data_IF_236701327038
#
_entry.id   IF_236701327038
#
_cell.length_a   1.000
_cell.length_b   1.000
_cell.length_c   1.000
_cell.angle_alpha   90.00
_cell.angle_beta   90.00
_cell.angle_gamma   90.00
#
_symmetry.space_group_name_H-M   'P 1'
#
loop_
_entity.id
_entity.type
_entity.pdbx_description
1 polymer ?
#
# COMPACT_ATOMS: atom_id res chain seq x y z
N UNK A 1 42.80 8.30 22.71
CA UNK A 1 40.83 8.40 22.72
C UNK A 1 40.84 9.67 21.39
N UNK A 2 41.92 9.74 20.42
CA UNK A 2 41.59 11.70 19.28
C UNK A 2 41.31 10.45 17.82
N UNK A 3 41.37 9.09 18.09
CA UNK A 3 41.11 8.28 16.62
C UNK A 3 39.35 8.85 16.36
N UNK A 4 38.67 8.67 17.35
CA UNK A 4 37.06 8.34 16.97
C UNK A 4 36.64 9.53 16.46
N UNK A 5 36.95 10.94 17.15
CA UNK A 5 36.38 12.23 16.40
C UNK A 5 36.56 12.56 15.56
N UNK A 6 37.73 12.33 14.93
CA UNK A 6 38.01 12.85 13.31
C UNK A 6 37.07 11.98 12.23
N UNK A 7 37.07 10.81 12.54
CA UNK A 7 36.05 9.26 11.75
C UNK A 7 34.57 10.01 11.85
N UNK A 8 34.32 10.55 13.12
CA UNK A 8 33.17 10.87 13.11
C UNK A 8 32.70 12.25 12.67
N UNK A 9 33.53 13.19 12.23
CA UNK A 9 33.96 14.26 11.93
C UNK A 9 34.02 14.07 10.72
N UNK A 10 34.67 12.80 10.01
CA UNK A 10 34.60 12.75 8.63
C UNK A 10 33.08 11.96 8.03
N UNK A 11 32.91 11.42 9.00
CA UNK A 11 31.48 10.57 8.70
C UNK A 11 30.47 11.60 8.31
N UNK A 12 29.77 13.09 9.14
CA UNK A 12 29.14 13.86 9.28
C UNK A 12 29.54 14.73 8.41
N UNK A 13 30.39 15.35 7.64
CA UNK A 13 30.97 16.10 6.89
C UNK A 13 30.51 15.09 5.60
N UNK A 14 30.53 13.79 5.12
CA UNK A 14 30.32 13.36 4.04
C UNK A 14 28.64 13.18 4.44
N UNK A 15 28.31 13.04 5.10
CA UNK A 15 26.79 13.08 5.00
C UNK A 15 26.30 14.13 4.66
N UNK A 16 26.40 14.83 5.53
CA UNK A 16 26.25 16.36 5.26
C UNK A 16 26.46 16.86 3.93
N UNK A 17 27.31 16.44 3.13
CA UNK A 17 27.76 17.18 1.93
C UNK A 17 26.51 16.45 1.02
N UNK A 18 26.44 15.34 0.95
CA UNK A 18 25.65 14.11 0.68
C UNK A 18 23.53 14.81 0.71
N UNK A 19 23.22 14.60 1.86
CA UNK A 19 22.05 15.68 2.20
C UNK A 19 22.01 16.88 1.33
N UNK A 20 23.33 17.62 1.42
CA UNK A 20 22.91 19.31 0.91
C UNK A 20 22.96 18.76 -0.81
N UNK A 21 23.65 17.90 -1.53
CA UNK A 21 23.18 17.59 -3.01
C UNK A 21 22.22 16.74 -3.53
N UNK A 22 21.45 16.20 -2.47
CA UNK A 22 20.30 15.70 -2.37
C UNK A 22 19.27 16.69 -2.40
N UNK A 23 19.05 17.70 -1.87
CA UNK A 23 18.31 18.56 -1.34
C UNK A 23 18.22 19.56 -2.53
N UNK A 24 19.29 20.20 -3.36
CA UNK A 24 19.87 20.75 -4.46
C UNK A 24 19.44 20.57 -6.14
N UNK A 25 19.64 19.13 -6.18
CA UNK A 25 19.41 18.45 -7.37
C UNK A 25 18.82 17.53 -7.30
N UNK A 26 18.72 16.76 -6.79
CA UNK A 26 17.45 15.39 -6.61
C UNK A 26 16.19 15.87 -6.22
N UNK A 27 15.73 16.75 -5.13
CA UNK A 27 14.89 17.64 -4.45
C UNK A 27 13.49 17.68 -6.05
N UNK A 28 14.02 18.80 -6.41
CA UNK A 28 13.35 19.04 -7.94
C UNK A 28 13.00 17.79 -8.44
N UNK A 29 13.57 16.94 -9.02
CA UNK A 29 12.80 16.25 -9.93
C UNK A 29 12.11 14.59 -9.12
N UNK A 30 12.21 14.76 -7.55
CA UNK A 30 11.54 14.09 -6.82
C UNK A 30 10.16 14.53 -6.83
N UNK A 31 10.01 15.80 -6.29
CA UNK A 31 8.73 16.78 -6.49
C UNK A 31 8.08 16.54 -7.92
N UNK A 32 8.69 17.06 -9.33
CA UNK A 32 7.82 16.84 -10.42
C UNK A 32 7.71 15.37 -10.39
N UNK A 33 8.47 14.27 -9.83
CA UNK A 33 7.75 12.78 -10.61
C UNK A 33 6.64 12.85 -9.91
N UNK A 34 6.77 13.28 -8.53
CA UNK A 34 5.39 12.84 -7.35
C UNK A 34 4.36 13.95 -8.11
N UNK A 35 4.27 15.34 -8.40
CA UNK A 35 3.14 15.71 -9.53
C UNK A 35 2.91 14.98 -10.89
N UNK A 36 3.52 14.11 -11.15
CA UNK A 36 3.55 13.61 -12.87
C UNK A 36 2.72 12.17 -12.15
N UNK A 37 3.11 11.32 -11.22
CA UNK A 37 1.98 10.65 -10.67
C UNK A 37 0.70 10.76 -10.28
N UNK A 38 0.82 11.88 -9.47
CA UNK A 38 -0.67 12.78 -9.30
C UNK A 38 -1.85 12.88 -10.27
N UNK A 39 -1.03 13.61 -11.58
CA UNK A 39 -1.74 14.31 -12.52
C UNK A 39 -2.50 12.56 -13.64
N UNK A 40 -1.27 12.08 -13.67
CA UNK A 40 -1.88 10.34 -14.33
C UNK A 40 -2.95 10.11 -13.72
N UNK A 41 -2.55 9.46 -12.05
CA UNK A 41 -3.97 9.03 -11.53
C UNK A 41 -5.18 10.15 -11.64
N UNK A 42 -5.08 11.15 -11.68
CA UNK A 42 -6.29 12.17 -11.97
C UNK A 42 -6.88 11.89 -13.07
N UNK A 43 -6.28 11.74 -14.47
CA UNK A 43 -6.44 12.00 -15.57
C UNK A 43 -7.22 10.74 -15.76
N UNK A 44 -6.82 9.67 -15.51
CA UNK A 44 -6.98 8.10 -15.61
C UNK A 44 -8.67 7.62 -14.56
N UNK A 45 -8.39 8.03 -13.98
CA UNK A 45 -9.71 7.52 -12.87
C UNK A 45 -10.81 6.99 -12.98
N UNK A 46 -11.43 8.01 -13.85
CA UNK A 46 -12.90 7.33 -14.52
C UNK A 46 -12.89 6.46 -15.69
N UNK A 47 -12.13 6.15 -16.01
CA UNK A 47 -12.06 5.88 -17.63
C UNK A 47 -11.51 4.26 -17.40
N UNK A 48 -13.18 3.11 -17.56
CA UNK A 48 -12.88 1.58 -17.47
C UNK A 48 -11.46 1.08 -18.48
N UNK A 49 -11.17 1.68 -19.75
CA UNK A 49 -10.15 0.92 -20.63
C UNK A 49 -8.98 0.90 -20.30
N UNK A 50 -8.76 2.45 -19.16
CA UNK A 50 -7.34 2.30 -18.58
C UNK A 50 -7.29 2.10 -17.53
N UNK A 51 -8.09 1.60 -16.86
CA UNK A 51 -8.03 1.16 -15.18
C UNK A 51 -6.82 0.35 -14.60
N UNK A 52 -6.43 -0.79 -15.33
CA UNK A 52 -5.43 -1.68 -15.38
C UNK A 52 -3.72 -0.53 -15.10
N UNK A 53 -3.94 0.55 -16.43
CA UNK A 53 -2.69 1.88 -16.06
C UNK A 53 -2.79 2.40 -14.53
N UNK A 54 -4.34 2.97 -14.38
CA UNK A 54 -4.69 3.56 -13.42
C UNK A 54 -3.97 3.01 -11.72
N UNK A 55 -4.49 1.23 -11.80
CA UNK A 55 -3.47 0.87 -10.75
C UNK A 55 -2.17 0.52 -10.66
N UNK A 56 -1.70 0.18 -11.91
CA UNK A 56 -0.03 0.51 -11.69
C UNK A 56 0.30 1.67 -11.73
N UNK A 57 0.25 2.38 -12.00
CA UNK A 57 0.35 3.98 -11.52
C UNK A 57 0.38 4.27 -10.34
N UNK A 58 -0.91 4.01 -9.59
CA UNK A 58 -0.96 3.85 -8.09
C UNK A 58 0.32 3.00 -7.24
N UNK A 59 0.17 1.88 -7.59
CA UNK A 59 1.62 0.98 -7.01
C UNK A 59 2.87 1.13 -6.89
N UNK A 60 3.14 1.64 -8.22
CA UNK A 60 4.47 2.62 -8.81
C UNK A 60 4.65 3.40 -7.61
N UNK A 61 3.87 4.35 -7.63
CA UNK A 61 3.73 5.74 -6.56
C UNK A 61 3.85 5.75 -5.35
N UNK A 62 3.39 4.60 -4.06
CA UNK A 62 3.58 3.83 -3.40
C UNK A 62 5.14 3.54 -3.23
N UNK A 63 5.99 2.66 -3.92
CA UNK A 63 7.05 1.91 -4.49
C UNK A 63 7.74 3.58 -4.48
N UNK A 64 7.81 4.54 -5.39
CA UNK A 64 8.32 5.64 -5.12
C UNK A 64 8.29 6.20 -3.77
N UNK A 65 7.03 6.81 -3.23
CA UNK A 65 7.50 7.29 -1.75
C UNK A 65 8.12 6.36 -0.72
N UNK A 66 7.97 5.07 -0.81
CA UNK A 66 8.78 4.32 0.05
C UNK A 66 10.36 4.06 -0.41
N UNK A 67 10.47 4.38 -1.63
CA UNK A 67 12.56 4.65 -2.10
C UNK A 67 12.78 6.31 -1.58
N UNK A 68 11.99 7.21 -1.84
CA UNK A 68 12.23 8.24 -1.52
C UNK A 68 11.86 9.27 -0.38
N UNK A 69 11.59 8.42 0.81
CA UNK A 69 11.00 8.60 1.97
C UNK A 69 10.16 9.86 2.36
N UNK A 70 8.55 9.25 1.00
CA UNK A 70 8.11 10.59 0.79
C UNK A 70 6.99 10.46 1.90
N UNK A 71 6.98 10.88 3.01
CA UNK A 71 5.97 10.06 3.67
C UNK A 71 4.33 11.29 3.96
N UNK A 72 4.55 12.09 3.26
CA UNK A 72 3.56 13.17 2.83
C UNK A 72 2.93 12.70 1.73
N UNK A 73 3.98 13.02 1.12
CA UNK A 73 3.06 12.61 -0.28
C UNK A 73 2.54 11.15 -0.21
N UNK A 74 3.14 10.08 0.17
CA UNK A 74 2.07 8.58 0.60
C UNK A 74 0.77 9.02 1.00
N UNK A 75 0.78 9.55 2.36
CA UNK A 75 -0.82 10.39 2.80
C UNK A 75 -1.50 10.73 1.68
N UNK A 76 -1.37 11.66 1.40
CA UNK A 76 -1.91 12.37 0.39
C UNK A 76 -2.64 11.41 -0.94
N UNK A 77 -1.26 10.53 -1.34
CA UNK A 77 -1.72 9.20 -2.07
C UNK A 77 -2.84 8.34 -1.84
N UNK A 78 -3.10 8.10 -0.72
CA UNK A 78 -4.12 7.04 0.38
C UNK A 78 -5.49 8.20 0.42
N UNK A 79 -5.37 9.34 0.21
CA UNK A 79 -6.55 10.26 0.06
C UNK A 79 -7.08 10.62 -0.77
N UNK A 80 -6.20 10.92 -1.70
CA UNK A 80 -6.85 11.01 -3.47
C UNK A 80 -7.42 9.69 -4.06
N UNK A 81 -6.94 8.38 -3.35
CA UNK A 81 -7.27 7.19 -4.15
C UNK A 81 -9.18 6.75 -3.52
N UNK A 82 -9.06 6.97 -2.18
CA UNK A 82 -10.46 7.25 -1.32
C UNK A 82 -11.16 8.00 -1.90
N UNK A 83 -10.75 9.27 -2.37
CA UNK A 83 -11.76 10.14 -3.01
C UNK A 83 -12.09 9.64 -4.80
N UNK A 84 -10.97 9.32 -4.83
CA UNK A 84 -11.44 9.03 -6.50
C UNK A 84 -12.37 7.73 -6.31
N UNK A 85 -12.04 6.66 -5.50
CA UNK A 85 -13.27 5.62 -5.02
C UNK A 85 -15.05 5.77 -4.81
N UNK A 86 -14.25 7.32 -3.86
CA UNK A 86 -15.87 7.83 -3.82
C UNK A 86 -16.26 8.51 -5.04
N UNK A 87 -15.93 9.13 -5.68
CA UNK A 87 -16.51 9.41 -7.34
C UNK A 87 -16.89 8.86 -7.74
N UNK A 88 -16.15 7.43 -8.41
CA UNK A 88 -16.63 6.54 -9.24
C UNK A 88 -18.13 5.99 -8.57
N UNK A 89 -17.79 5.63 -7.04
CA UNK A 89 -18.98 5.29 -6.98
C UNK A 89 -20.41 6.00 -6.92
N UNK A 90 -20.06 7.59 -6.99
CA UNK A 90 -21.40 8.56 -7.24
C UNK A 90 -21.61 8.86 -8.88
N UNK A 91 -20.49 9.06 -9.72
CA UNK A 91 -21.06 9.22 -11.31
C UNK A 91 -20.65 7.65 -11.94
N UNK A 92 -22.37 6.95 -11.69
CA UNK A 92 -22.27 6.06 -12.91
C UNK A 92 -23.22 6.56 -14.14
N UNK A 93 -23.40 5.90 -15.11
CA UNK A 93 -23.86 6.01 -16.42
C UNK A 93 -23.17 6.26 -17.70
N UNK A 94 -22.21 6.63 -17.56
CA UNK A 94 -21.23 7.17 -19.18
C UNK A 94 -20.61 5.49 -19.48
N UNK A 95 -20.88 4.99 -20.95
CA UNK A 95 -20.26 3.99 -21.35
C UNK A 95 -18.93 3.21 -21.13
N UNK A 96 -17.91 4.82 -20.97
CA UNK A 96 -16.39 4.18 -20.45
C UNK A 96 -16.73 4.55 -18.31
N UNK A 97 -17.64 4.57 -18.47
CA UNK A 97 -17.09 4.74 -16.63
C UNK A 97 -16.98 3.51 -16.10
N UNK A 98 -16.35 3.40 -14.87
CA UNK A 98 -15.62 2.56 -14.21
C UNK A 98 -16.89 1.45 -13.17
N UNK A 99 -16.86 0.39 -13.60
CA UNK A 99 -18.20 -0.53 -12.44
C UNK A 99 -17.76 -1.32 -11.22
N UNK A 100 -18.01 -0.47 -10.61
CA UNK A 100 -17.41 -1.10 -9.33
C UNK A 100 -18.03 -2.80 -8.60
N UNK A 101 -18.95 -2.77 -9.83
CA UNK A 101 -19.57 -4.29 -9.68
C UNK A 101 -18.61 -5.67 -10.49
N UNK A 102 -18.11 -5.30 -11.24
CA UNK A 102 -17.47 -5.86 -12.55
C UNK A 102 -16.12 -6.60 -11.33
N UNK A 103 -16.06 -7.95 -10.77
CA UNK A 103 -14.91 -8.68 -10.36
C UNK A 103 -13.30 -8.20 -10.55
N UNK A 104 -13.32 -8.00 -11.79
CA UNK A 104 -11.68 -7.62 -12.09
C UNK A 104 -11.73 -6.24 -11.46
N UNK A 105 -12.81 -5.32 -11.53
CA UNK A 105 -12.44 -3.74 -10.71
C UNK A 105 -12.42 -4.27 -9.40
N UNK A 106 -13.31 -4.89 -9.01
CA UNK A 106 -12.97 -5.38 -7.18
C UNK A 106 -11.60 -5.98 -7.15
N UNK A 107 -11.03 -6.48 -7.80
CA UNK A 107 -9.50 -7.18 -7.78
C UNK A 107 -8.67 -6.63 -7.54
N UNK A 108 -8.27 -5.34 -8.59
CA UNK A 108 -7.38 -4.68 -8.90
C UNK A 108 -7.47 -3.26 -7.57
N UNK A 109 -8.70 -3.11 -7.13
CA UNK A 109 -8.56 -2.32 -6.39
C UNK A 109 -8.18 -2.64 -4.71
N UNK A 110 -8.63 -3.91 -4.76
CA UNK A 110 -7.99 -4.72 -3.46
C UNK A 110 -6.93 -4.99 -3.63
N UNK A 111 -6.10 -5.46 -4.41
CA UNK A 111 -4.66 -5.91 -4.92
C UNK A 111 -4.00 -4.12 -4.62
N UNK A 112 -3.94 -3.11 -5.28
CA UNK A 112 -3.96 -1.95 -4.67
C UNK A 112 -3.68 -1.09 -3.62
N UNK A 113 -4.79 -1.71 -2.61
CA UNK A 113 -4.82 -1.59 -1.14
C UNK A 113 -4.16 -2.55 -0.35
N UNK A 114 -3.79 -3.32 -1.11
CA UNK A 114 -3.11 -4.69 -0.38
C UNK A 114 -1.33 -4.52 -0.47
N UNK A 115 -1.24 -3.51 -1.86
CA UNK A 115 -0.12 -3.07 -1.51
C UNK A 115 0.39 -1.78 -0.72
N UNK A 116 -0.83 -0.65 -1.02
CA UNK A 116 -0.94 0.63 0.15
C UNK A 116 -0.52 0.27 1.48
N UNK A 117 -1.41 -1.00 2.24
CA UNK A 117 -0.93 -1.81 3.47
C UNK A 117 0.72 -2.02 3.81
N UNK A 118 1.03 -2.70 2.69
CA UNK A 118 2.35 -3.31 2.49
C UNK A 118 3.69 -1.78 2.55
N UNK A 119 3.53 -1.14 1.80
CA UNK A 119 4.56 -0.36 2.10
C UNK A 119 3.80 0.77 3.24
N UNK A 120 2.69 1.42 3.78
CA UNK A 120 2.29 2.11 5.15
C UNK A 120 3.10 1.14 6.31
N UNK A 121 3.15 -0.10 6.17
CA UNK A 121 4.18 -1.19 7.17
C UNK A 121 5.29 -0.42 7.06
N UNK A 122 5.94 -0.67 5.81
CA UNK A 122 7.34 -0.83 5.76
C UNK A 122 8.01 1.08 6.12
N UNK A 123 6.96 1.42 6.01
CA UNK A 123 7.80 2.91 6.05
C UNK A 123 7.21 3.58 7.28
N UNK A 124 6.47 2.52 8.55
CA UNK A 124 5.95 2.96 9.75
C UNK A 124 4.89 3.97 10.02
N UNK A 125 4.22 3.89 9.09
CA UNK A 125 2.64 4.49 8.70
C UNK A 125 1.64 3.60 9.51
N UNK A 126 2.00 3.49 10.95
CA UNK A 126 0.61 2.79 11.62
C UNK A 126 -0.30 3.03 11.04
N UNK A 127 -1.13 4.60 11.46
CA UNK A 127 -2.23 4.77 10.94
C UNK A 127 -2.50 4.87 9.80
N UNK A 128 -1.87 4.85 8.86
CA UNK A 128 -2.61 4.67 7.40
C UNK A 128 -2.18 3.30 6.95
N UNK A 129 -1.78 2.13 7.99
CA UNK A 129 -1.86 0.85 7.77
C UNK A 129 -2.89 0.37 8.42
N UNK A 130 -3.79 1.16 9.35
CA UNK A 130 -4.83 0.40 10.28
C UNK A 130 -6.39 1.56 9.47
N UNK A 131 -5.93 2.57 8.76
CA UNK A 131 -6.98 2.89 7.33
C UNK A 131 -6.86 2.17 6.09
N UNK A 132 -5.83 1.53 5.78
CA UNK A 132 -5.92 0.66 5.19
C UNK A 132 -6.24 -0.46 4.98
N UNK A 133 -6.12 -0.71 6.02
CA UNK A 133 -7.12 -2.44 6.74
C UNK A 133 -8.42 -2.17 6.72
N UNK A 134 -9.21 -1.15 7.08
CA UNK A 134 -10.39 -0.99 7.00
C UNK A 134 -11.09 -0.88 5.57
N UNK A 135 -10.36 0.26 4.76
CA UNK A 135 -10.22 0.10 3.48
C UNK A 135 -10.31 -1.26 2.69
N UNK A 136 -9.78 -1.87 2.92
CA UNK A 136 -9.29 -3.43 2.58
C UNK A 136 -10.51 -3.98 3.36
N UNK A 137 -10.89 -4.43 4.37
CA UNK A 137 -12.15 -4.55 4.90
C UNK A 137 -13.42 -4.34 4.39
N UNK A 138 -13.33 -3.44 3.67
CA UNK A 138 -14.93 -2.77 3.36
C UNK A 138 -14.91 -3.61 1.69
N UNK A 139 -13.63 -3.51 0.89
CA UNK A 139 -13.73 -4.11 -0.53
C UNK A 139 -13.99 -5.36 0.22
N UNK A 140 -13.48 -5.83 0.72
CA UNK A 140 -13.49 -7.74 0.79
C UNK A 140 -15.00 -7.93 1.23
N UNK A 141 -15.84 -7.05 1.90
CA UNK A 141 -17.03 -7.05 2.33
C UNK A 141 -18.55 -7.33 0.84
N UNK A 142 -17.42 -6.47 0.12
CA UNK A 142 -18.14 -5.83 -1.14
C UNK A 142 -18.25 -6.73 -2.00
N UNK A 143 -17.13 -7.28 -2.08
CA UNK A 143 -16.34 -8.49 -3.25
C UNK A 143 -17.21 -10.04 -2.73
N UNK A 144 -17.95 -10.39 -3.92
CA UNK A 144 -18.27 -11.68 -4.31
C UNK A 144 -17.48 -13.05 -4.15
N UNK A 145 -16.18 -12.67 -4.11
CA UNK A 145 -14.74 -13.39 -4.51
C UNK A 145 -13.65 -13.13 -3.55
N UNK A 146 -13.88 -13.88 -2.64
CA UNK A 146 -12.42 -13.80 -1.95
C UNK A 146 -11.10 -14.12 -2.45
N UNK A 147 -10.14 -13.37 -2.31
CA UNK A 147 -8.70 -13.34 -1.97
C UNK A 147 -8.31 -14.75 -2.06
N UNK A 148 -7.02 -15.21 -3.00
CA UNK A 148 -6.83 -16.27 -2.84
C UNK A 148 -5.85 -16.70 -1.32
N UNK A 149 -6.26 -17.99 -0.57
CA UNK A 149 -5.56 -18.52 0.42
C UNK A 149 -4.52 -17.99 1.10
N UNK A 150 -3.41 -18.05 0.10
CA UNK A 150 -1.98 -17.28 0.50
C UNK A 150 -2.08 -15.72 0.13
N UNK A 151 -2.36 -15.09 -0.65
CA UNK A 151 -2.70 -13.82 -0.17
C UNK A 151 -3.18 -13.67 1.12
N UNK A 152 -4.35 -14.39 1.59
CA UNK A 152 -5.43 -13.84 2.91
C UNK A 152 -4.29 -14.12 3.66
N UNK A 153 -3.75 -15.01 4.31
CA UNK A 153 -2.07 -15.06 4.78
C UNK A 153 -1.47 -14.32 5.19
N UNK A 154 -0.80 -13.59 3.89
CA UNK A 154 -0.03 -12.94 4.49
C UNK A 154 -0.72 -11.55 4.30
N UNK A 155 -2.09 -11.24 4.19
CA UNK A 155 -3.13 -9.99 4.69
C UNK A 155 -2.92 -10.21 6.22
N UNK A 156 -3.19 -11.22 6.66
CA UNK A 156 -3.52 -11.82 8.36
C UNK A 156 -1.89 -11.47 9.07
N UNK A 157 -1.28 -11.95 8.27
CA UNK A 157 0.31 -10.88 8.99
C UNK A 157 0.33 -9.96 9.36
N UNK A 158 0.35 -9.05 8.04
CA UNK A 158 0.01 -7.76 8.21
C UNK A 158 -0.82 -7.38 9.23
N UNK A 159 -1.80 -7.88 9.64
CA UNK A 159 -3.23 -7.41 10.35
C UNK A 159 -2.95 -6.95 11.20
N UNK A 160 -2.50 -8.74 12.04
CA UNK A 160 -1.44 -9.09 13.44
C UNK A 160 -0.63 -8.01 13.68
N UNK A 161 0.53 -8.08 12.80
CA UNK A 161 1.45 -6.45 13.12
C UNK A 161 1.16 -5.24 13.31
N UNK A 162 -0.08 -4.83 12.50
CA UNK A 162 -0.60 -3.49 13.02
C UNK A 162 -1.57 -3.63 13.89
N UNK A 163 -1.90 -4.61 14.28
CA UNK A 163 -2.47 -4.60 15.82
C UNK A 163 -1.83 -4.62 16.83
N UNK A 164 -0.64 -5.25 17.11
CA UNK A 164 -0.11 -5.38 17.82
C UNK A 164 1.19 -4.05 18.08
N UNK A 165 1.62 -3.32 16.97
CA UNK A 165 2.10 -1.72 17.30
C UNK A 165 1.12 -0.53 17.87
N UNK A 166 -0.51 -1.18 17.59
CA UNK A 166 -1.77 -0.62 18.08
C UNK A 166 -1.49 -0.66 19.39
N UNK A 167 -1.46 -1.82 20.16
CA UNK A 167 -1.77 -2.30 21.17
C UNK A 167 -2.92 -3.00 21.76
N UNK A 168 -3.38 -3.21 20.49
CA UNK A 168 -4.93 -3.85 20.32
C UNK A 168 -4.40 -5.28 20.31
N UNK A 169 -4.38 -5.77 21.47
CA UNK A 169 -3.54 -6.92 21.81
C UNK A 169 -4.38 -8.27 21.65
N UNK A 170 -6.13 -7.73 22.04
CA UNK A 170 -7.30 -9.14 21.48
C UNK A 170 -7.49 -9.64 20.39
N UNK A 171 -7.09 -8.23 19.11
CA UNK A 171 -7.36 -7.95 18.15
C UNK A 171 -6.16 -8.83 17.35
N UNK A 172 -5.05 -8.41 17.54
CA UNK A 172 -4.00 -9.24 17.50
C UNK A 172 -4.06 -10.47 17.76
N UNK A 173 -4.51 -10.98 18.38
CA UNK A 173 -4.83 -13.00 18.97
C UNK A 173 -5.38 -13.19 17.81
N UNK A 174 -6.64 -12.58 17.91
CA UNK A 174 -7.64 -12.81 17.02
C UNK A 174 -7.07 -13.20 15.53
N UNK A 175 -6.02 -12.17 14.78
CA UNK A 175 -5.46 -12.44 13.78
C UNK A 175 -4.77 -13.46 13.91
N UNK A 176 -3.61 -13.94 14.53
CA UNK A 176 -2.89 -14.46 14.43
C UNK A 176 -3.88 -15.88 14.62
N UNK A 177 -5.16 -16.38 15.17
CA UNK A 177 -5.63 -17.23 15.27
C UNK A 177 -6.55 -17.63 13.74
N UNK A 178 -6.53 -16.45 13.30
CA UNK A 178 -7.45 -16.26 11.80
C UNK A 178 -6.18 -17.08 10.75
N UNK A 179 -4.70 -16.28 11.04
CA UNK A 179 -3.85 -16.91 10.19
C UNK A 179 -3.42 -18.39 10.69
N UNK A 180 -3.55 -18.41 12.00
CA UNK A 180 -3.21 -20.25 11.90
C UNK A 180 -4.09 -21.53 11.82
N UNK A 181 -5.49 -20.98 10.98
CA UNK A 181 -6.63 -21.38 10.30
C UNK A 181 -6.25 -21.88 8.75
N UNK A 182 -5.92 -20.75 8.43
CA UNK A 182 -5.31 -20.43 7.26
C UNK A 182 -4.26 -21.29 6.48
N UNK A 183 -3.60 -21.23 7.12
CA UNK A 183 -1.98 -22.02 7.04
C UNK A 183 -2.40 -23.59 7.45
N UNK A 184 -3.31 -23.70 8.45
CA UNK A 184 -3.32 -25.63 8.57
C UNK A 184 -4.29 -25.99 7.36
N UNK A 185 -5.37 -24.89 7.01
CA UNK A 185 -5.60 -26.00 5.93
C UNK A 185 -5.52 -25.93 4.25
N UNK A 186 -4.21 -24.55 3.98
CA UNK A 186 -3.38 -25.26 3.43
C UNK A 186 -2.76 -25.89 2.87
N UNK A 187 -2.26 -26.47 4.44
CA UNK A 187 -1.39 -27.63 4.87
C UNK A 187 -2.01 -29.04 4.58
N UNK A 188 -3.00 -29.02 4.61
CA UNK A 188 -4.10 -29.95 4.48
C UNK A 188 -4.53 -30.84 3.00
N UNK A 189 -4.31 -29.63 1.98
CA UNK A 189 -4.48 -29.35 0.71
C UNK A 189 -3.45 -30.38 -0.10
N UNK A 190 -2.12 -29.76 0.56
CA UNK A 190 -1.15 -30.10 0.07
C UNK A 190 -0.98 -31.86 0.56
N UNK A 191 -0.96 -32.38 1.67
CA UNK A 191 -1.09 -33.67 1.55
C UNK A 191 -1.82 -34.44 1.11
N UNK A 192 -3.54 -34.00 0.93
CA UNK A 192 -4.51 -34.53 0.02
C UNK A 192 -4.30 -35.03 -1.26
N UNK A 193 -3.03 -34.55 -2.00
CA UNK A 193 -2.84 -34.67 -3.67
C UNK A 193 -2.05 -35.91 -3.57
N UNK A 194 -1.25 -36.62 -3.01
CA UNK A 194 -0.90 -38.15 -2.79
C UNK A 194 -1.53 -38.82 -1.68
N UNK A 195 -2.93 -38.96 -2.13
CA UNK A 195 -3.59 -39.95 -1.46
C UNK A 195 -4.79 -40.22 -2.35
#
# INVERSE_FOLDING_TARGET
MHGNTITLALHYSFSFHQDRSDRTILTPWVKFLWESYRQCLELLRTNSRVERLYHDIAKQAFKFCEKYSRKTEFRKLCDNLRTHLSHIQKQQGSATAVNLNNPETQQMNLETRLEQLNYAIKMELWQEAYKAIEDISDLMNKSKKMPKPHVMASYYQKLSLVFWKAGNMLFHAAALFKLFQLLRDQKKNITGIWA
#
